data_IF_101583730748
#
_entry.id   IF_101583730748
#
_cell.length_a   1.000
_cell.length_b   1.000
_cell.length_c   1.000
_cell.angle_alpha   90.00
_cell.angle_beta   90.00
_cell.angle_gamma   90.00
#
_symmetry.space_group_name_H-M   'P 1'
#
loop_
_entity.id
_entity.type
_entity.pdbx_description
1 polymer ?
#
# COMPACT_ATOMS: atom_id res chain seq x y z
N UNK A 1 -23.30 -10.20 -73.43
CA UNK A 1 -23.70 -10.00 -75.22
C UNK A 1 -23.74 -8.93 -75.45
N UNK A 2 -22.60 -8.13 -76.29
CA UNK A 2 -22.59 -6.98 -77.74
C UNK A 2 -22.81 -5.80 -76.67
N UNK A 3 -21.73 -5.16 -76.69
CA UNK A 3 -21.21 -4.50 -78.18
C UNK A 3 -21.48 -2.75 -78.15
N UNK A 4 -21.26 -1.73 -78.28
CA UNK A 4 -20.00 -1.61 -79.29
C UNK A 4 -19.81 -0.03 -78.77
N UNK A 5 -18.25 0.38 -79.10
CA UNK A 5 -17.85 1.66 -78.74
C UNK A 5 -17.82 2.24 -80.16
N UNK A 6 -17.55 3.57 -80.30
CA UNK A 6 -16.88 4.72 -81.17
C UNK A 6 -17.68 5.97 -81.54
N UNK A 7 -17.40 7.27 -81.57
CA UNK A 7 -15.95 7.23 -81.63
C UNK A 7 -15.72 9.04 -81.28
N UNK A 8 -14.45 9.26 -81.74
CA UNK A 8 -13.58 10.66 -81.70
C UNK A 8 -13.84 11.39 -82.71
N UNK A 9 -13.52 12.64 -82.47
CA UNK A 9 -13.31 13.79 -83.17
C UNK A 9 -13.29 14.83 -82.65
N UNK A 10 -11.94 15.32 -81.98
CA UNK A 10 -11.11 16.62 -82.96
C UNK A 10 -11.34 17.88 -83.18
N UNK A 11 -10.46 18.37 -81.94
CA UNK A 11 -10.00 19.62 -82.16
C UNK A 11 -10.42 21.44 -82.12
N UNK A 12 -10.60 22.25 -81.73
CA UNK A 12 -10.01 23.69 -81.68
C UNK A 12 -10.30 24.18 -83.09
N UNK A 13 -9.69 26.14 -82.52
CA UNK A 13 -9.85 26.67 -81.56
C UNK A 13 -10.50 28.04 -82.10
N UNK A 14 -11.21 28.89 -81.26
CA UNK A 14 -11.60 30.46 -81.78
C UNK A 14 -10.57 31.57 -80.73
N UNK A 15 -10.37 32.44 -80.61
CA UNK A 15 -9.65 33.65 -79.83
C UNK A 15 -9.96 34.72 -79.42
N UNK A 16 -9.88 35.24 -78.48
CA UNK A 16 -9.63 36.56 -78.10
C UNK A 16 -11.36 37.34 -77.57
N UNK A 17 -10.94 37.83 -76.45
CA UNK A 17 -10.90 39.02 -76.09
C UNK A 17 -10.77 39.60 -74.93
N UNK A 18 -9.70 40.50 -74.63
CA UNK A 18 -9.42 41.14 -73.57
C UNK A 18 -10.78 42.00 -73.23
N UNK A 19 -10.72 42.20 -71.54
CA UNK A 19 -11.20 43.33 -70.88
C UNK A 19 -10.30 43.11 -69.70
N UNK A 20 -9.74 43.91 -68.92
CA UNK A 20 -9.60 44.19 -67.41
C UNK A 20 -10.72 44.93 -66.94
N UNK A 21 -11.34 45.10 -65.71
CA UNK A 21 -10.21 45.62 -65.11
C UNK A 21 -10.37 44.90 -63.06
N UNK A 22 -9.67 45.63 -62.81
CA UNK A 22 -9.96 45.66 -61.02
C UNK A 22 -9.80 45.07 -60.04
N UNK A 23 -9.59 44.50 -59.12
CA UNK A 23 -8.99 45.13 -57.67
C UNK A 23 -10.14 44.30 -56.47
N UNK A 24 -9.87 43.17 -55.87
CA UNK A 24 -10.62 43.28 -54.79
C UNK A 24 -9.66 41.73 -54.24
N UNK A 25 -8.75 42.30 -52.96
CA UNK A 25 -7.70 41.20 -52.66
C UNK A 25 -8.68 40.43 -51.98
N UNK A 26 -8.22 39.32 -52.61
CA UNK A 26 -9.17 38.08 -51.60
C UNK A 26 -8.16 38.10 -50.52
N UNK A 27 -8.51 38.42 -48.58
CA UNK A 27 -7.79 37.94 -47.77
C UNK A 27 -7.95 36.38 -47.75
N UNK A 28 -7.00 35.78 -47.74
CA UNK A 28 -7.22 34.17 -47.04
C UNK A 28 -6.81 34.45 -45.95
N UNK A 29 -8.04 33.90 -45.43
CA UNK A 29 -7.85 33.79 -43.69
C UNK A 29 -7.63 32.84 -43.74
N UNK A 30 -6.20 31.89 -43.32
CA UNK A 30 -5.52 31.29 -42.93
C UNK A 30 -5.92 30.84 -41.46
N UNK A 31 -6.82 29.75 -41.59
CA UNK A 31 -7.59 29.45 -39.82
C UNK A 31 -6.45 28.64 -39.48
N UNK A 32 -5.70 28.90 -39.01
CA UNK A 32 -4.34 27.84 -38.07
C UNK A 32 -5.43 27.37 -37.47
N UNK A 33 -5.72 26.34 -37.36
CA UNK A 33 -6.35 25.47 -36.27
C UNK A 33 -5.37 25.34 -34.94
N UNK A 34 -5.12 26.05 -34.62
CA UNK A 34 -4.35 25.58 -33.11
C UNK A 34 -4.82 24.81 -32.33
N UNK A 35 -4.59 23.42 -32.86
CA UNK A 35 -4.64 22.25 -31.78
C UNK A 35 -3.39 22.73 -30.53
N UNK A 36 -4.27 23.09 -29.51
CA UNK A 36 -3.31 23.21 -28.38
C UNK A 36 -3.69 21.72 -27.69
N UNK A 37 -2.47 21.59 -27.58
CA UNK A 37 -2.21 20.37 -27.12
C UNK A 37 -3.52 20.68 -25.79
N UNK A 38 -4.07 19.49 -25.79
CA UNK A 38 -5.17 19.39 -24.68
C UNK A 38 -3.70 18.87 -23.66
N UNK A 39 -3.77 19.96 -22.80
CA UNK A 39 -2.68 19.28 -21.38
C UNK A 39 -3.71 18.60 -20.48
N UNK A 40 -4.59 17.48 -20.83
CA UNK A 40 -4.82 16.15 -19.52
C UNK A 40 -3.52 16.39 -19.17
N UNK A 41 -3.65 16.81 -17.64
CA UNK A 41 -2.76 16.12 -16.59
C UNK A 41 -3.41 14.66 -16.51
N UNK A 42 -2.40 14.15 -16.88
CA UNK A 42 -2.71 12.39 -17.01
C UNK A 42 -2.50 11.63 -15.56
N UNK A 43 -3.99 11.34 -14.88
CA UNK A 43 -3.86 11.27 -13.42
C UNK A 43 -2.40 10.36 -13.20
N UNK A 44 -1.68 10.39 -12.93
CA UNK A 44 -0.25 9.94 -12.32
C UNK A 44 -0.94 8.65 -10.77
N UNK A 45 -1.72 7.82 -11.29
CA UNK A 45 -2.86 7.16 -9.93
C UNK A 45 -1.08 5.50 -9.56
N UNK A 46 -0.36 5.70 -10.83
CA UNK A 46 0.45 4.39 -9.90
C UNK A 46 1.94 5.10 -9.36
N UNK A 47 2.15 6.21 -9.58
CA UNK A 47 2.65 7.28 -8.79
C UNK A 47 3.58 6.33 -7.41
N UNK A 48 4.62 6.40 -7.25
CA UNK A 48 5.19 6.19 -5.80
C UNK A 48 5.22 7.64 -5.17
N UNK A 49 4.75 7.54 -4.01
CA UNK A 49 4.78 8.45 -3.12
C UNK A 49 6.22 8.98 -2.25
N UNK A 50 6.52 10.25 -2.48
CA UNK A 50 7.96 10.81 -1.72
C UNK A 50 7.40 10.73 -0.31
N UNK A 51 7.83 9.78 0.52
CA UNK A 51 7.24 9.23 1.64
C UNK A 51 7.88 10.48 2.55
N UNK A 52 8.00 11.55 3.50
CA UNK A 52 8.82 12.06 4.83
C UNK A 52 9.58 10.99 5.64
N UNK A 53 10.71 11.15 6.06
CA UNK A 53 11.26 10.34 6.89
C UNK A 53 9.94 10.23 8.41
N UNK A 54 9.92 9.19 8.80
CA UNK A 54 9.08 9.14 10.01
C UNK A 54 9.82 9.75 11.11
N UNK A 55 9.08 10.83 11.60
CA UNK A 55 9.28 11.60 13.31
C UNK A 55 9.00 10.55 14.07
N UNK A 56 9.87 9.88 14.57
CA UNK A 56 9.37 8.98 15.92
C UNK A 56 9.07 9.80 17.47
N UNK A 57 8.32 9.81 17.86
CA UNK A 57 8.17 10.50 18.81
C UNK A 57 8.49 9.85 19.98
N UNK A 58 9.06 10.67 21.04
CA UNK A 58 9.50 10.13 22.26
C UNK A 58 7.98 9.96 23.25
N UNK A 59 7.62 8.73 23.54
CA UNK A 59 6.81 8.68 24.38
C UNK A 59 7.09 8.40 25.66
N UNK A 60 6.15 8.29 26.70
CA UNK A 60 6.77 8.43 28.38
C UNK A 60 6.77 6.99 28.27
N UNK A 61 7.48 6.82 29.39
CA UNK A 61 7.81 5.26 30.20
C UNK A 61 6.43 5.34 30.65
N UNK A 62 6.05 5.91 31.37
CA UNK A 62 4.86 5.87 32.45
C UNK A 62 3.68 6.78 32.36
N UNK A 63 2.53 5.97 32.58
CA UNK A 63 1.09 6.75 32.52
C UNK A 63 0.27 6.09 33.31
N UNK A 64 -0.78 6.82 33.46
CA UNK A 64 -1.93 6.63 34.34
C UNK A 64 -3.25 6.03 33.15
N UNK A 65 -3.37 6.36 32.47
CA UNK A 65 -4.27 5.33 31.07
C UNK A 65 -3.63 5.63 29.74
N UNK A 66 -4.19 5.05 28.73
CA UNK A 66 -3.83 4.84 27.45
C UNK A 66 -3.08 5.77 26.53
N UNK A 67 -3.67 7.12 27.28
CA UNK A 67 -3.83 8.47 26.19
C UNK A 67 -2.55 8.76 26.74
N UNK A 68 -2.14 8.41 28.22
CA UNK A 68 -0.86 8.88 28.50
C UNK A 68 0.58 8.68 27.17
N UNK A 69 0.11 7.78 26.40
CA UNK A 69 0.83 6.76 25.55
C UNK A 69 0.71 7.51 24.24
N UNK A 70 -0.20 8.74 24.07
CA UNK A 70 -0.75 9.29 22.98
C UNK A 70 -0.29 10.94 22.98
N UNK A 71 1.08 11.04 21.83
CA UNK A 71 1.90 11.92 22.07
C UNK A 71 0.49 13.23 21.24
N UNK A 72 0.95 14.23 20.97
CA UNK A 72 0.81 15.51 20.47
C UNK A 72 1.15 15.31 18.91
N UNK A 73 -0.29 15.49 17.87
CA UNK A 73 -0.18 15.22 16.62
C UNK A 73 0.04 13.72 16.08
N UNK A 74 -0.77 12.69 17.15
CA UNK A 74 -0.85 11.49 16.79
C UNK A 74 -2.48 11.24 17.82
N UNK A 75 -2.97 10.33 17.04
CA UNK A 75 -4.28 9.78 17.38
C UNK A 75 -4.24 8.38 17.38
N UNK A 76 -5.15 7.80 18.70
CA UNK A 76 -5.57 6.76 18.93
C UNK A 76 -6.17 5.88 18.16
N UNK A 77 -5.98 5.10 17.00
CA UNK A 77 -6.52 3.68 15.95
C UNK A 77 -7.44 2.89 16.94
N UNK A 78 -6.64 2.00 17.09
CA UNK A 78 -6.80 0.91 18.07
C UNK A 78 -6.60 0.70 19.35
N UNK A 79 -7.50 -0.54 20.60
CA UNK A 79 -6.77 -0.59 21.58
C UNK A 79 -7.04 -2.07 22.10
N UNK A 80 -6.62 -2.75 22.57
CA UNK A 80 -6.55 -4.08 23.27
C UNK A 80 -6.16 -4.37 24.78
N UNK A 81 -7.05 -4.69 25.49
CA UNK A 81 -6.71 -4.88 27.00
C UNK A 81 -6.40 -6.72 27.14
N UNK A 82 -5.28 -6.97 27.70
CA UNK A 82 -5.23 -8.35 27.84
C UNK A 82 -4.01 -8.52 29.03
N UNK A 83 -4.00 -9.72 29.16
CA UNK A 83 -3.12 -10.16 30.62
C UNK A 83 -1.95 -10.69 29.98
N UNK A 84 -0.85 -10.07 29.48
CA UNK A 84 0.33 -10.59 28.74
C UNK A 84 1.52 -10.86 29.70
N UNK A 85 1.36 -10.31 30.55
CA UNK A 85 2.32 -10.86 31.38
C UNK A 85 2.25 -12.36 32.47
N UNK A 86 0.92 -12.62 32.73
CA UNK A 86 0.30 -13.53 33.62
C UNK A 86 0.27 -13.44 35.13
N UNK A 87 0.25 -11.57 35.18
CA UNK A 87 0.12 -11.38 36.83
C UNK A 87 -1.52 -11.36 37.10
N UNK A 88 -2.42 -11.35 36.42
CA UNK A 88 -4.05 -11.16 36.16
C UNK A 88 -4.49 -9.90 36.27
N UNK A 89 -3.52 -8.78 36.14
CA UNK A 89 -3.85 -7.57 35.63
C UNK A 89 -4.20 -7.25 34.00
N UNK A 90 -4.97 -6.49 33.40
CA UNK A 90 -5.20 -5.82 32.28
C UNK A 90 -4.44 -5.06 31.81
N UNK A 91 -3.13 -5.29 30.85
CA UNK A 91 -2.47 -4.54 30.57
C UNK A 91 -2.82 -4.10 29.01
N UNK A 92 -2.50 -3.29 27.99
CA UNK A 92 -2.40 -2.59 26.95
C UNK A 92 -1.72 -2.81 26.07
N UNK A 93 -2.40 -3.06 24.96
CA UNK A 93 -1.19 -2.85 23.38
C UNK A 93 -2.26 -1.54 22.75
N UNK A 94 -1.72 -0.78 21.75
CA UNK A 94 -2.61 0.46 21.44
C UNK A 94 -1.59 0.21 19.81
N UNK A 95 -2.54 0.45 18.70
CA UNK A 95 -2.18 1.81 17.42
C UNK A 95 -2.97 2.81 17.51
N UNK A 96 -1.25 3.76 17.16
CA UNK A 96 -1.98 4.69 17.05
C UNK A 96 -1.01 5.58 15.56
N UNK A 97 -1.68 6.30 15.29
CA UNK A 97 -1.39 7.07 13.84
C UNK A 97 -1.01 8.41 13.90
N UNK A 98 -0.17 8.75 12.99
CA UNK A 98 0.28 10.29 13.32
C UNK A 98 -0.93 11.21 12.04
N UNK A 99 -0.66 12.65 12.66
CA UNK A 99 -1.86 13.57 12.11
C UNK A 99 -1.29 14.71 11.45
N UNK A 100 0.05 14.09 10.62
CA UNK A 100 1.01 15.19 10.18
C UNK A 100 0.34 15.41 8.41
N UNK A 101 0.07 16.92 8.37
CA UNK A 101 -0.71 17.07 7.09
C UNK A 101 0.13 17.02 5.49
N UNK A 102 1.57 16.97 5.88
CA UNK A 102 2.53 16.29 4.98
C UNK A 102 2.47 15.03 4.85
N UNK A 103 1.94 14.34 5.46
CA UNK A 103 1.68 12.88 4.98
C UNK A 103 0.40 13.04 4.20
N UNK A 104 -0.65 13.79 4.15
CA UNK A 104 -1.62 13.30 3.24
C UNK A 104 -1.71 13.90 2.14
N UNK A 105 -1.39 13.03 1.00
CA UNK A 105 -1.12 13.12 -0.23
C UNK A 105 -2.62 13.06 -1.26
N UNK A 106 -2.86 14.20 -1.86
CA UNK A 106 -3.99 14.86 -3.09
C UNK A 106 -3.69 13.47 -4.29
N UNK A 107 -4.54 13.42 -4.65
CA UNK A 107 -5.13 12.79 -5.97
C UNK A 107 -5.86 14.13 -7.13
N UNK A 108 -4.40 14.13 -7.73
CA UNK A 108 -4.43 15.37 -8.61
C UNK A 108 -5.15 14.96 -9.98
N UNK A 109 -6.39 14.21 -10.06
CA UNK A 109 -6.92 13.55 -11.09
C UNK A 109 -8.47 13.99 -11.42
N UNK A 110 -8.96 14.99 -12.19
CA UNK A 110 -9.78 15.46 -13.02
C UNK A 110 -10.71 14.84 -13.46
N UNK A 111 -10.31 13.55 -13.80
CA UNK A 111 -11.47 12.27 -14.08
C UNK A 111 -11.71 11.59 -12.66
N UNK A 112 -11.74 12.12 -11.59
CA UNK A 112 -12.01 10.95 -10.48
C UNK A 112 -11.94 11.65 -9.29
N UNK A 113 -12.44 13.19 -9.78
CA UNK A 113 -12.66 13.74 -8.30
C UNK A 113 -12.91 13.36 -7.01
N UNK A 114 -13.70 12.36 -7.20
CA UNK A 114 -14.37 11.33 -5.83
C UNK A 114 -13.02 10.54 -4.70
N UNK A 115 -12.20 10.62 -5.68
CA UNK A 115 -10.71 9.76 -4.91
C UNK A 115 -10.70 10.63 -3.78
N UNK A 116 -10.22 9.97 -2.47
CA UNK A 116 -10.11 10.11 -1.02
C UNK A 116 -8.50 10.57 -1.45
N UNK A 117 -7.84 11.58 -0.50
CA UNK A 117 -6.76 11.57 -0.32
C UNK A 117 -6.17 10.42 0.37
N UNK A 118 -4.59 10.02 -0.02
CA UNK A 118 -4.35 8.75 0.73
C UNK A 118 -3.29 9.56 2.08
N UNK A 119 -3.93 8.95 2.30
CA UNK A 119 -3.40 9.50 4.70
C UNK A 119 -2.41 8.41 4.89
N UNK A 120 -0.75 8.54 4.41
CA UNK A 120 0.41 8.27 4.69
C UNK A 120 1.26 8.27 5.78
N UNK A 121 0.16 8.79 6.86
CA UNK A 121 0.69 8.85 8.03
C UNK A 121 1.39 7.38 8.82
N UNK A 122 2.48 7.48 9.95
CA UNK A 122 3.33 6.47 10.04
C UNK A 122 1.87 5.81 10.87
N UNK A 123 1.84 4.68 11.07
CA UNK A 123 1.23 4.16 12.33
C UNK A 123 2.17 3.29 13.35
N UNK A 124 1.67 3.59 14.45
CA UNK A 124 2.77 2.81 15.77
C UNK A 124 1.77 1.83 16.93
N UNK A 125 2.70 1.34 17.40
CA UNK A 125 2.71 -0.05 17.81
C UNK A 125 2.90 0.04 19.18
N UNK A 126 1.95 -0.10 20.44
CA UNK A 126 2.25 0.49 21.63
C UNK A 126 2.46 -0.87 22.92
N UNK A 127 3.02 -1.32 23.76
CA UNK A 127 2.29 -2.33 24.50
C UNK A 127 3.28 -1.67 25.89
N UNK A 128 2.32 -1.79 26.97
CA UNK A 128 2.55 -0.85 28.12
C UNK A 128 1.96 -2.40 29.41
N UNK A 129 2.30 -2.72 30.36
CA UNK A 129 1.84 -3.61 31.16
C UNK A 129 1.73 -2.61 32.44
N UNK A 130 0.32 -3.34 33.39
CA UNK A 130 0.06 -2.91 34.02
C UNK A 130 1.13 -2.71 35.38
N UNK A 131 1.18 -1.80 36.28
CA UNK A 131 1.54 -1.70 37.72
C UNK A 131 0.93 -0.88 39.00
N UNK A 132 1.45 -1.23 39.62
CA UNK A 132 0.94 0.17 40.54
C UNK A 132 0.98 1.53 40.61
N UNK A 133 -0.65 2.25 40.39
CA UNK A 133 -0.47 3.20 39.77
C UNK A 133 -0.47 3.63 38.41
N UNK A 134 -0.65 3.04 37.65
CA UNK A 134 -0.81 3.23 36.25
C UNK A 134 -0.38 1.74 35.38
N UNK A 135 0.61 2.15 33.94
CA UNK A 135 1.07 1.70 33.34
C UNK A 135 2.45 1.89 33.16
N UNK A 136 2.88 1.25 32.37
CA UNK A 136 4.88 1.14 32.03
C UNK A 136 4.74 0.63 30.67
N UNK A 137 5.31 1.41 29.71
CA UNK A 137 5.39 1.19 28.35
C UNK A 137 6.65 0.10 28.74
N UNK A 138 6.40 -1.46 27.90
CA UNK A 138 7.44 -1.76 27.59
C UNK A 138 7.92 -2.48 26.43
N UNK A 139 7.36 -1.77 25.23
CA UNK A 139 7.86 -1.90 23.58
C UNK A 139 6.87 -0.86 22.62
N UNK A 140 7.60 -0.32 22.18
CA UNK A 140 6.72 0.86 20.53
C UNK A 140 7.57 -0.03 19.62
N UNK A 141 7.08 -0.02 18.34
CA UNK A 141 7.42 -0.07 16.95
C UNK A 141 6.48 1.14 16.27
N UNK A 142 7.48 2.07 14.83
CA UNK A 142 6.58 3.11 14.14
C UNK A 142 6.71 2.62 12.96
N UNK A 143 7.34 0.97 12.46
CA UNK A 143 7.58 0.40 11.23
C UNK A 143 6.82 -0.79 10.53
N UNK A 144 6.97 -1.55 11.89
CA UNK A 144 6.44 -2.60 11.64
C UNK A 144 5.35 -2.89 10.77
N UNK A 145 3.88 -1.86 11.13
CA UNK A 145 3.05 -1.39 10.07
C UNK A 145 3.44 -0.51 8.94
N UNK A 146 3.10 -1.27 8.06
CA UNK A 146 3.75 -0.35 6.48
C UNK A 146 2.99 1.25 6.34
N UNK A 147 3.59 1.73 5.61
CA UNK A 147 2.98 3.34 5.09
C UNK A 147 2.64 2.25 3.52
N UNK A 148 1.27 3.49 2.69
CA UNK A 148 0.86 3.31 1.24
C UNK A 148 1.99 3.74 0.85
N UNK A 149 2.37 3.16 -0.45
CA UNK A 149 3.52 3.48 -1.10
C UNK A 149 3.05 3.87 -2.50
N UNK A 150 1.97 3.95 -3.27
CA UNK A 150 1.35 4.48 -3.97
C UNK A 150 0.36 5.47 -3.63
N UNK A 151 -0.54 6.14 -4.81
CA UNK A 151 -1.64 6.76 -4.55
C UNK A 151 -3.05 5.56 -4.67
N UNK A 152 -2.71 3.74 -5.05
CA UNK A 152 -3.62 3.07 -4.52
C UNK A 152 -3.09 2.31 -3.46
N UNK A 153 -2.17 2.58 -3.00
CA UNK A 153 -2.52 1.33 -2.26
C UNK A 153 -3.53 1.77 -0.74
N UNK A 154 -4.10 1.10 0.16
CA UNK A 154 -5.19 1.09 0.90
C UNK A 154 -4.50 1.54 2.21
N UNK A 155 -5.04 2.06 3.28
CA UNK A 155 -4.43 2.16 4.33
C UNK A 155 -3.81 0.70 4.99
N UNK A 156 -2.85 0.58 5.27
CA UNK A 156 -1.90 -0.72 5.51
C UNK A 156 -2.70 -1.61 6.65
N UNK A 157 -3.02 -1.08 7.90
CA UNK A 157 -3.53 -0.97 9.35
C UNK A 157 -5.13 -1.83 8.98
N UNK A 158 -5.15 -3.33 9.29
CA UNK A 158 -6.34 -3.59 9.42
C UNK A 158 -7.24 -3.88 11.12
N UNK A 159 -6.00 -4.56 11.75
CA UNK A 159 -6.76 -5.28 13.46
C UNK A 159 -5.88 -5.40 14.07
N UNK A 160 -5.97 -4.99 15.63
CA UNK A 160 -5.33 -5.46 16.68
C UNK A 160 -6.23 -6.81 17.86
N UNK A 161 -5.56 -7.85 18.07
CA UNK A 161 -6.51 -8.60 18.07
C UNK A 161 -5.88 -9.33 19.61
N UNK A 162 -6.38 -10.36 20.50
CA UNK A 162 -5.64 -11.02 21.68
C UNK A 162 -5.96 -12.23 21.58
N UNK A 163 -5.40 -13.39 21.10
CA UNK A 163 -6.03 -14.80 21.13
C UNK A 163 -4.96 -15.51 22.33
N UNK A 164 -5.73 -16.32 23.28
CA UNK A 164 -4.84 -16.49 24.57
C UNK A 164 -3.75 -16.21 25.03
N UNK A 165 -3.34 -15.15 25.48
CA UNK A 165 -2.45 -13.82 25.64
C UNK A 165 -1.33 -14.03 24.11
N UNK A 166 -1.78 -14.18 23.44
CA UNK A 166 -0.49 -13.74 22.20
C UNK A 166 -1.38 -12.45 21.57
N UNK A 167 -0.58 -11.70 21.35
CA UNK A 167 -0.62 -9.89 20.49
C UNK A 167 -1.06 -10.25 18.63
N UNK A 168 -1.92 -9.97 18.17
CA UNK A 168 -2.03 -10.27 17.04
C UNK A 168 -2.43 -8.68 15.86
N UNK A 169 -1.44 -8.63 15.17
CA UNK A 169 -1.45 -7.34 14.32
C UNK A 169 -1.32 -7.42 12.95
N UNK A 170 -2.67 -7.17 12.20
CA UNK A 170 -2.84 -7.73 11.41
C UNK A 170 -2.55 -6.54 10.58
N UNK A 171 -2.00 -5.96 9.09
CA UNK A 171 -2.22 -5.32 8.03
C UNK A 171 -2.23 -6.04 6.73
N UNK A 172 -2.79 -5.02 6.02
CA UNK A 172 -2.81 -5.31 4.56
C UNK A 172 -1.98 -4.83 3.90
N UNK A 173 -1.53 -5.21 2.20
CA UNK A 173 -0.64 -4.52 1.62
C UNK A 173 -1.02 -4.92 0.08
N UNK A 174 -2.18 -4.05 -0.03
CA UNK A 174 -3.27 -4.22 -1.16
C UNK A 174 -3.12 -3.19 -1.83
N UNK A 175 -2.80 -3.02 -2.86
CA UNK A 175 -2.16 -2.27 -3.92
C UNK A 175 -3.88 -2.46 -4.96
N UNK A 176 -4.58 -1.29 -4.32
CA UNK A 176 -5.68 -0.99 -5.52
C UNK A 176 -6.02 -1.28 -7.11
N UNK A 177 -5.27 -1.31 -7.72
CA UNK A 177 -4.88 -1.59 -9.08
C UNK A 177 -5.15 -3.02 -9.32
N UNK A 178 -5.29 -3.75 -8.52
CA UNK A 178 -5.27 -5.52 -8.71
C UNK A 178 -5.75 -5.80 -8.29
N UNK A 179 -6.71 -7.17 -8.38
CA UNK A 179 -7.44 -7.99 -6.96
C UNK A 179 -6.90 -8.78 -6.90
N UNK A 180 -6.30 -8.34 -5.37
CA UNK A 180 -4.64 -8.75 -4.87
C UNK A 180 -5.27 -8.53 -3.49
N UNK A 181 -4.90 -9.35 -2.57
CA UNK A 181 -5.22 -9.59 -0.93
C UNK A 181 -3.83 -10.22 -0.17
N UNK A 182 -2.52 -9.43 -0.01
CA UNK A 182 -2.09 -9.52 0.50
C UNK A 182 -2.11 -9.26 2.56
N UNK A 183 -2.77 -10.32 3.11
CA UNK A 183 -2.88 -9.84 4.46
C UNK A 183 -1.73 -10.66 5.24
N UNK A 184 -1.12 -9.87 6.09
CA UNK A 184 0.05 -10.19 7.41
C UNK A 184 -0.17 -10.25 8.65
N UNK A 185 0.45 -11.13 9.44
CA UNK A 185 0.07 -11.31 10.73
C UNK A 185 0.88 -11.58 11.72
N UNK A 186 1.69 -10.53 12.55
CA UNK A 186 2.79 -10.76 13.22
C UNK A 186 2.11 -11.58 14.79
N UNK A 187 2.73 -12.36 15.13
CA UNK A 187 2.16 -12.77 16.53
C UNK A 187 3.23 -12.37 17.54
N UNK A 188 3.04 -11.78 18.92
CA UNK A 188 3.73 -11.42 19.95
C UNK A 188 3.64 -12.44 20.77
N UNK A 189 4.40 -12.70 21.72
CA UNK A 189 4.15 -12.91 23.35
C UNK A 189 5.08 -12.32 24.23
N UNK A 190 4.56 -11.96 25.20
CA UNK A 190 5.15 -11.06 26.28
C UNK A 190 6.06 -12.13 26.73
N UNK A 191 7.63 -12.55 27.11
CA UNK A 191 8.05 -13.50 27.94
C UNK A 191 9.58 -12.96 27.96
N UNK A 192 10.19 -13.01 29.24
CA UNK A 192 11.22 -12.86 29.83
C UNK A 192 11.82 -11.34 28.99
N UNK A 193 10.84 -10.37 29.92
CA UNK A 193 10.48 -8.82 29.52
C UNK A 193 10.66 -8.04 28.15
N UNK A 194 10.25 -8.94 27.52
CA UNK A 194 10.34 -8.72 25.96
C UNK A 194 8.73 -9.01 25.36
N UNK A 195 8.40 -8.01 24.64
CA UNK A 195 7.08 -8.40 23.80
C UNK A 195 7.97 -9.04 22.17
N UNK A 196 8.21 -10.26 22.38
CA UNK A 196 8.67 -11.13 21.92
C UNK A 196 7.74 -11.70 20.11
N UNK A 197 8.27 -11.42 19.31
CA UNK A 197 7.76 -11.64 18.09
C UNK A 197 7.78 -13.78 17.79
N UNK A 198 6.90 -14.10 17.82
CA UNK A 198 6.83 -15.37 17.76
C UNK A 198 6.64 -16.03 16.65
N UNK A 199 5.66 -16.05 15.58
CA UNK A 199 5.30 -16.13 14.34
C UNK A 199 4.89 -14.63 13.62
N UNK A 200 5.06 -15.33 12.52
CA UNK A 200 4.06 -14.80 11.09
C UNK A 200 2.87 -15.78 10.19
N UNK A 201 2.20 -15.58 9.97
CA UNK A 201 1.35 -16.07 9.10
C UNK A 201 1.19 -15.03 8.00
N UNK A 202 0.93 -15.37 6.58
CA UNK A 202 0.78 -14.51 5.63
C UNK A 202 -0.31 -15.10 4.46
N UNK A 203 -1.30 -14.49 3.92
CA UNK A 203 -2.38 -14.92 2.71
C UNK A 203 -2.23 -14.03 1.70
N UNK A 204 -1.72 -14.62 0.91
CA UNK A 204 -1.82 -13.89 -0.53
C UNK A 204 -2.90 -14.38 -1.25
N UNK A 205 -4.24 -13.88 -2.24
CA UNK A 205 -5.29 -14.05 -3.01
C UNK A 205 -4.89 -12.95 -4.07
N UNK A 206 -4.61 -14.02 -5.66
CA UNK A 206 -4.91 -13.01 -6.66
C UNK A 206 -6.00 -13.20 -7.35
N UNK A 207 -6.65 -12.83 -7.90
CA UNK A 207 -8.18 -13.43 -8.80
C UNK A 207 -8.72 -14.29 -8.09
N UNK A 208 -9.69 -14.98 -8.35
CA UNK A 208 -10.51 -16.31 -7.80
C UNK A 208 -9.52 -17.61 -8.06
N UNK A 209 -8.43 -17.65 -8.72
CA UNK A 209 -7.18 -18.54 -9.17
C UNK A 209 -6.14 -18.67 -7.76
N UNK A 210 -5.51 -17.91 -7.57
CA UNK A 210 -4.46 -18.07 -6.61
C UNK A 210 -4.46 -17.81 -5.42
N UNK A 211 -4.31 -18.62 -4.63
CA UNK A 211 -4.04 -18.43 -3.47
C UNK A 211 -2.97 -19.06 -2.75
N UNK A 212 -1.78 -18.28 -2.03
CA UNK A 212 -0.75 -18.95 -1.38
C UNK A 212 -1.18 -18.80 -0.07
N UNK A 213 -0.11 -19.29 1.03
CA UNK A 213 -0.65 -19.07 2.66
C UNK A 213 1.31 -19.36 2.99
N UNK A 214 1.51 -18.43 4.09
CA UNK A 214 3.08 -18.87 4.80
C UNK A 214 2.62 -18.39 6.58
N UNK A 215 3.19 -19.77 6.63
CA UNK A 215 3.37 -19.96 8.32
C UNK A 215 4.77 -19.78 8.74
N UNK A 216 5.04 -18.75 9.14
CA UNK A 216 6.43 -18.66 10.10
C UNK A 216 6.26 -19.20 11.27
N UNK A 217 7.20 -19.79 12.17
CA UNK A 217 7.58 -20.18 13.47
C UNK A 217 8.68 -19.59 14.40
N UNK A 218 9.09 -18.04 14.63
CA UNK A 218 10.35 -17.85 15.15
C UNK A 218 10.78 -18.60 16.60
N UNK A 219 10.29 -18.94 16.60
CA UNK A 219 11.00 -19.90 18.29
C UNK A 219 11.35 -21.47 17.40
N UNK A 220 10.98 -21.94 16.63
CA UNK A 220 11.79 -23.26 15.78
C UNK A 220 12.19 -22.78 14.83
N UNK A 221 12.28 -21.39 14.05
CA UNK A 221 13.05 -21.70 13.10
C UNK A 221 12.14 -22.00 11.66
N UNK A 222 11.11 -22.41 11.75
CA UNK A 222 9.82 -23.28 10.90
C UNK A 222 9.49 -22.36 10.20
N UNK A 223 9.23 -22.44 8.85
CA UNK A 223 7.99 -22.21 7.80
C UNK A 223 8.01 -22.90 7.23
N UNK A 224 6.24 -22.48 6.81
CA UNK A 224 5.53 -23.54 6.14
C UNK A 224 4.90 -22.57 4.64
N UNK A 225 5.06 -22.99 3.73
CA UNK A 225 4.28 -21.80 2.52
C UNK A 225 3.46 -23.52 1.92
N UNK A 226 2.47 -22.78 1.31
CA UNK A 226 1.77 -23.72 0.25
C UNK A 226 0.83 -22.33 -0.56
N UNK A 227 0.75 -23.19 -1.78
CA UNK A 227 0.01 -22.43 -3.30
C UNK A 227 -0.76 -23.37 -3.98
N UNK A 228 -1.93 -22.96 -4.35
CA UNK A 228 -3.20 -23.49 -5.18
C UNK A 228 -3.22 -22.61 -6.17
N UNK A 229 -3.37 -23.21 -7.59
CA UNK A 229 -3.70 -22.33 -8.58
C UNK A 229 -5.12 -22.93 -9.73
N UNK A 230 -5.61 -22.38 -10.68
CA UNK A 230 -6.20 -23.28 -11.90
C UNK A 230 -5.14 -24.14 -12.48
N UNK A 231 -4.02 -23.93 -12.47
CA UNK A 231 -2.86 -24.33 -13.37
C UNK A 231 -2.15 -25.35 -12.54
N UNK A 232 -1.68 -25.22 -11.35
CA UNK A 232 -1.08 -26.10 -10.38
C UNK A 232 -1.36 -26.21 -9.14
N UNK A 233 -1.72 -27.67 -9.23
CA UNK A 233 -2.31 -28.63 -7.54
C UNK A 233 -1.95 -27.86 -6.35
N UNK A 234 -2.52 -28.04 -5.01
CA UNK A 234 -1.69 -27.83 -4.16
C UNK A 234 -0.27 -28.46 -4.34
N UNK A 235 0.28 -27.42 -3.59
CA UNK A 235 1.43 -27.50 -3.30
C UNK A 235 2.27 -27.37 -1.68
N UNK A 236 2.87 -28.05 -0.94
CA UNK A 236 3.57 -27.49 0.69
C UNK A 236 4.33 -27.47 0.20
N UNK A 237 5.22 -26.65 1.19
CA UNK A 237 7.03 -27.10 1.19
C UNK A 237 7.37 -26.35 2.46
N UNK A 238 8.27 -26.91 3.21
CA UNK A 238 8.53 -26.98 4.50
C UNK A 238 9.98 -26.56 4.52
N UNK A 239 10.48 -25.52 4.86
CA UNK A 239 11.84 -24.58 4.93
C UNK A 239 12.10 -24.53 6.99
N UNK A 240 13.51 -24.06 6.62
CA UNK A 240 14.12 -23.89 7.98
C UNK A 240 14.57 -22.12 7.97
N UNK A 241 14.70 -21.64 8.48
CA UNK A 241 15.21 -20.00 8.44
C UNK A 241 16.49 -20.42 8.68
N UNK A 242 17.84 -19.41 7.49
CA UNK A 242 19.14 -19.84 7.82
C UNK A 242 19.36 -19.34 8.91
N UNK A 243 19.02 -17.99 9.73
CA UNK A 243 19.08 -17.50 10.65
C UNK A 243 17.84 -16.59 11.32
N UNK A 244 17.96 -17.35 12.75
CA UNK A 244 16.47 -17.34 13.70
C UNK A 244 16.59 -16.47 14.43
N UNK A 245 16.89 -14.86 14.48
CA UNK A 245 17.41 -14.46 15.81
C UNK A 245 15.97 -14.08 16.03
N UNK A 246 15.93 -14.02 17.55
CA UNK A 246 14.76 -13.66 18.30
C UNK A 246 14.10 -12.53 18.70
N UNK A 247 13.29 -11.70 17.70
CA UNK A 247 13.12 -10.54 17.58
C UNK A 247 12.17 -10.18 18.76
N UNK A 248 12.94 -8.61 19.79
CA UNK A 248 12.27 -8.28 20.19
C UNK A 248 11.45 -6.72 20.09
N UNK A 249 10.22 -6.78 20.37
CA UNK A 249 9.62 -5.53 19.62
C UNK A 249 10.27 -4.54 20.07
N UNK A 250 10.84 -3.34 18.95
CA UNK A 250 11.55 -2.11 19.61
C UNK A 250 12.75 -2.16 19.79
N UNK A 251 13.33 -3.11 19.40
CA UNK A 251 14.55 -3.51 20.28
C UNK A 251 15.69 -3.78 19.02
N UNK A 252 15.19 -4.13 17.82
CA UNK A 252 15.90 -4.30 16.76
C UNK A 252 15.56 -3.88 15.23
N UNK A 253 15.90 -3.98 14.56
CA UNK A 253 15.58 -3.84 13.18
C UNK A 253 14.64 -5.11 12.80
N UNK A 254 13.34 -5.07 12.33
CA UNK A 254 13.10 -6.74 12.30
C UNK A 254 14.12 -7.22 10.55
N UNK A 255 14.65 -8.00 10.42
CA UNK A 255 15.68 -8.56 9.48
C UNK A 255 14.87 -8.32 8.43
N UNK A 256 15.71 -7.53 7.33
CA UNK A 256 15.31 -7.50 6.22
C UNK A 256 14.95 -8.06 5.25
N UNK A 257 15.93 -9.92 5.52
CA UNK A 257 15.49 -10.79 5.19
C UNK A 257 14.01 -11.55 5.00
N UNK A 258 13.27 -11.19 6.01
CA UNK A 258 11.94 -11.82 6.26
C UNK A 258 11.08 -11.04 5.15
N UNK A 259 10.89 -9.57 4.20
CA UNK A 259 10.57 -9.56 3.05
C UNK A 259 11.18 -10.00 2.14
N UNK A 260 12.41 -10.65 1.99
CA UNK A 260 12.94 -10.74 0.96
C UNK A 260 12.84 -12.32 0.76
N UNK A 261 13.37 -13.17 1.83
CA UNK A 261 12.98 -14.72 1.58
C UNK A 261 11.51 -15.06 1.32
N UNK A 262 10.22 -14.28 1.37
CA UNK A 262 8.74 -14.40 1.03
C UNK A 262 8.17 -12.94 -0.22
N UNK A 263 9.23 -12.46 -1.20
CA UNK A 263 9.28 -12.02 -1.70
C UNK A 263 8.93 -12.50 -2.95
N UNK A 264 8.39 -12.16 -4.09
CA UNK A 264 7.45 -12.38 -4.91
C UNK A 264 7.99 -13.41 -5.88
N UNK A 265 9.37 -13.73 -5.86
CA UNK A 265 9.70 -14.80 -7.02
C UNK A 265 9.43 -16.45 -6.34
N UNK A 266 8.94 -16.28 -5.08
CA UNK A 266 8.65 -17.77 -4.69
C UNK A 266 7.47 -18.44 -5.51
N UNK A 267 6.58 -17.32 -6.60
CA UNK A 267 5.53 -17.92 -7.25
C UNK A 267 5.75 -17.46 -8.39
N UNK A 268 6.86 -16.98 -8.98
CA UNK A 268 7.04 -16.84 -10.28
C UNK A 268 7.65 -18.62 -10.77
#
# INVERSE_FOLDING_TARGET
MKNSRIGLFSLKPIRNHQSTPNCTRLLVFALLAVLAPSSHAECEMYKMLDLPPINVPKLAMHGNTAAAFVPAQWRLVDKVESDFNGDKLADLALVIVGTDPRNIFKHDCPESPDLEDVDANPHGLIVALRQQGGYRRVAQDFVLIPRPQSMENDQPYDSLAVKKGVLHLVYNDNPSWRPRVDTRTYLFRFEKGCMRLIGLEGKYLEGPYITATVSTNFLTGKTISSSVSEHTPYSEQTHKLKSNPLYCLGNNKMPEAFKEEMGEDSFQ
#
